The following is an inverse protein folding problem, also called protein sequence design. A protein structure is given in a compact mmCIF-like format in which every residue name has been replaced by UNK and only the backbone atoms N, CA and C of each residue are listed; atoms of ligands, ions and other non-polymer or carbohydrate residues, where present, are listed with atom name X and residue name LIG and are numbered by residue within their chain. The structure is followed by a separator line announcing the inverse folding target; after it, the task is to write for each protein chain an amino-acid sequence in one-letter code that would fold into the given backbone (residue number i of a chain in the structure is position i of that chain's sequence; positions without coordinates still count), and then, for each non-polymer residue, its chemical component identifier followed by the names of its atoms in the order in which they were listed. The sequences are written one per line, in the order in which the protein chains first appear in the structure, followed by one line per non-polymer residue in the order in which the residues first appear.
data_IF_895902306176
#
_entry.id   IF_895902306176
#
_cell.length_a   1.000
_cell.length_b   1.000
_cell.length_c   1.000
_cell.angle_alpha   90.00
_cell.angle_beta   90.00
_cell.angle_gamma   90.00
#
_symmetry.space_group_name_H-M   'P 1'
#
loop_
_entity.id
_entity.type
_entity.pdbx_description
1 polymer ?
#
# COMPACT_ATOMS: atom_id res chain seq x y z
N UNK A 1 14.51 -20.65 -7.49
CA UNK A 1 14.62 -21.18 -5.88
C UNK A 1 15.63 -19.73 -5.24
N UNK A 2 16.67 -19.59 -5.61
CA UNK A 2 17.50 -17.97 -5.31
C UNK A 2 16.89 -17.13 -5.05
N UNK A 3 15.85 -16.37 -5.87
CA UNK A 3 14.99 -15.35 -5.46
C UNK A 3 13.94 -15.35 -4.38
N UNK A 4 13.22 -16.38 -4.09
CA UNK A 4 12.57 -17.08 -3.00
C UNK A 4 13.45 -17.18 -1.88
N UNK A 5 14.39 -17.87 -1.60
CA UNK A 5 15.87 -18.00 -0.34
C UNK A 5 16.34 -16.19 0.00
N UNK A 6 16.67 -15.63 -0.97
CA UNK A 6 17.33 -13.81 -0.52
C UNK A 6 16.00 -13.38 -0.62
N UNK A 7 14.55 -13.75 -0.66
CA UNK A 7 13.09 -12.71 -0.07
C UNK A 7 13.12 -13.31 1.30
N UNK A 8 12.91 -15.08 1.56
CA UNK A 8 13.06 -15.15 2.99
C UNK A 8 14.06 -14.66 4.07
N UNK A 9 15.51 -14.47 3.42
CA UNK A 9 16.45 -14.12 4.13
C UNK A 9 16.08 -12.57 4.58
N UNK A 10 15.81 -11.81 4.17
CA UNK A 10 14.72 -10.76 4.46
C UNK A 10 13.93 -10.66 5.76
N UNK A 11 14.07 -9.96 7.28
CA UNK A 11 12.92 -9.70 7.93
C UNK A 11 11.33 -8.85 7.54
N UNK A 12 11.78 -7.67 6.34
CA UNK A 12 10.56 -7.22 5.69
C UNK A 12 10.38 -8.78 4.67
N UNK A 13 10.84 -9.30 4.34
CA UNK A 13 10.40 -10.61 3.32
C UNK A 13 8.74 -11.28 4.38
N UNK A 14 9.85 -11.81 5.29
CA UNK A 14 8.63 -12.45 6.12
C UNK A 14 7.80 -11.92 6.84
N UNK A 15 7.87 -10.02 7.40
CA UNK A 15 6.70 -9.82 7.44
C UNK A 15 5.83 -9.34 6.97
N UNK A 16 6.28 -9.43 5.16
CA UNK A 16 5.10 -9.60 3.72
C UNK A 16 4.11 -10.81 3.60
N UNK A 17 5.19 -12.04 4.20
CA UNK A 17 4.48 -13.55 3.79
C UNK A 17 3.40 -14.05 5.22
N UNK A 18 3.86 -13.02 6.19
CA UNK A 18 3.32 -13.08 7.13
C UNK A 18 1.73 -12.17 7.33
N UNK A 19 2.02 -10.83 6.66
CA UNK A 19 0.77 -10.37 6.20
C UNK A 19 -0.10 -10.63 5.26
N UNK A 20 0.06 -10.87 4.29
CA UNK A 20 -0.49 -12.00 3.26
C UNK A 20 -1.09 -13.06 3.53
N UNK A 21 -0.58 -14.23 4.46
CA UNK A 21 -1.47 -15.13 5.93
C UNK A 21 -2.53 -14.88 6.70
N UNK A 22 -2.18 -13.30 7.02
CA UNK A 22 -3.04 -13.19 7.98
C UNK A 22 -3.82 -12.36 7.49
N UNK A 23 -4.53 -11.21 6.13
CA UNK A 23 -5.18 -11.32 5.21
C UNK A 23 -6.13 -12.64 4.54
N UNK A 24 -5.33 -13.39 3.66
CA UNK A 24 -6.07 -14.43 3.71
C UNK A 24 -6.89 -15.42 4.54
N UNK A 25 -6.42 -15.50 5.67
CA UNK A 25 -7.20 -16.23 6.98
C UNK A 25 -8.24 -15.17 7.37
N UNK A 26 -8.07 -13.92 7.24
CA UNK A 26 -9.43 -13.29 7.24
C UNK A 26 -10.12 -13.02 5.91
N UNK A 27 -10.01 -12.87 4.72
CA UNK A 27 -10.88 -13.58 3.55
C UNK A 27 -11.41 -14.71 3.58
N UNK A 28 -10.72 -15.59 4.39
CA UNK A 28 -11.29 -17.42 3.94
C UNK A 28 -12.26 -17.20 5.02
N UNK A 29 -12.25 -16.84 6.44
CA UNK A 29 -13.15 -16.66 7.47
C UNK A 29 -14.38 -15.98 6.88
N UNK A 30 -14.47 -15.33 6.49
CA UNK A 30 -15.52 -14.41 5.48
C UNK A 30 -16.19 -14.76 4.50
N UNK A 31 -15.19 -16.01 4.01
CA UNK A 31 -16.17 -16.46 2.95
C UNK A 31 -16.60 -17.93 3.43
N UNK A 32 -16.34 -18.40 4.55
CA UNK A 32 -17.02 -19.35 5.02
C UNK A 32 -17.79 -19.19 6.29
N UNK A 33 -18.15 -18.04 6.70
CA UNK A 33 -19.00 -17.43 7.47
C UNK A 33 -20.53 -17.59 6.96
N UNK A 34 -20.82 -17.22 6.10
CA UNK A 34 -21.73 -17.99 5.03
C UNK A 34 -22.57 -18.97 4.87
N UNK A 35 -21.16 -20.54 5.02
CA UNK A 35 -21.12 -21.85 4.87
C UNK A 35 -21.74 -23.12 6.27
N UNK A 36 -22.53 -23.65 6.21
CA UNK A 36 -22.76 -24.34 7.19
C UNK A 36 -21.99 -25.41 7.53
N UNK A 37 -21.56 -25.75 9.09
CA UNK A 37 -20.39 -26.66 9.36
C UNK A 37 -19.08 -26.08 9.45
N UNK A 38 -18.93 -25.20 9.24
CA UNK A 38 -17.35 -24.50 8.94
C UNK A 38 -16.87 -23.88 10.25
N UNK A 39 -17.40 -24.06 11.19
CA UNK A 39 -17.20 -23.50 12.57
C UNK A 39 -15.95 -23.64 13.21
N UNK A 40 -15.40 -24.78 13.35
CA UNK A 40 -14.20 -25.93 13.43
C UNK A 40 -12.95 -25.00 12.71
N UNK A 41 -13.15 -24.68 11.36
CA UNK A 41 -12.29 -23.99 10.77
C UNK A 41 -12.28 -22.66 10.96
N UNK A 42 -13.40 -21.98 11.48
CA UNK A 42 -13.40 -20.61 11.47
C UNK A 42 -12.13 -20.12 12.78
N UNK A 43 -12.82 -20.98 13.68
CA UNK A 43 -11.52 -21.07 14.48
C UNK A 43 -10.31 -21.19 14.61
N UNK A 44 -10.09 -22.21 13.69
CA UNK A 44 -8.74 -22.76 13.52
C UNK A 44 -7.88 -21.32 12.54
N UNK A 45 -8.58 -20.94 11.80
CA UNK A 45 -8.04 -19.57 10.82
C UNK A 45 -8.11 -18.25 11.99
N UNK A 46 -9.12 -18.38 13.24
CA UNK A 46 -8.71 -16.94 14.10
C UNK A 46 -7.36 -17.06 14.95
N UNK A 47 -7.58 -18.46 15.20
CA UNK A 47 -5.91 -19.10 15.96
C UNK A 47 -4.67 -18.33 15.04
N UNK A 48 -4.86 -19.10 14.08
CA UNK A 48 -3.67 -18.68 12.96
C UNK A 48 -3.61 -16.87 12.65
N UNK A 49 -4.16 -16.44 12.35
CA UNK A 49 -4.26 -15.09 12.30
C UNK A 49 -3.97 -14.72 13.55
N UNK A 50 -4.33 -14.68 14.82
CA UNK A 50 -3.30 -14.06 16.36
C UNK A 50 -2.24 -14.12 15.82
N UNK A 51 -1.92 -15.94 16.21
CA UNK A 51 -0.07 -15.98 15.68
C UNK A 51 0.56 -15.37 14.92
N UNK A 52 0.12 -15.46 13.64
CA UNK A 52 0.71 -14.17 12.74
C UNK A 52 0.91 -13.06 12.95
N UNK A 53 -0.05 -12.63 13.19
CA UNK A 53 -0.17 -11.03 13.78
C UNK A 53 0.56 -10.82 14.65
N UNK A 54 0.63 -11.41 15.63
CA UNK A 54 1.97 -11.38 16.75
C UNK A 54 3.44 -11.28 16.21
N UNK A 55 2.98 -12.32 15.32
CA UNK A 55 4.72 -13.00 14.52
C UNK A 55 5.21 -11.57 13.84
N UNK A 56 4.13 -10.59 13.17
CA UNK A 56 4.21 -10.01 12.55
C UNK A 56 4.73 -8.43 13.31
N UNK A 57 4.22 -8.05 14.58
CA UNK A 57 5.00 -7.52 15.51
C UNK A 57 6.83 -7.70 15.57
N UNK A 58 7.04 -8.86 16.33
CA UNK A 58 8.48 -8.75 15.64
C UNK A 58 9.69 -8.51 14.76
N UNK A 59 8.83 -8.48 13.63
CA UNK A 59 9.91 -8.50 12.25
C UNK A 59 9.75 -6.90 12.67
N UNK A 60 8.84 -6.24 12.89
CA UNK A 60 8.67 -4.61 12.70
C UNK A 60 9.34 -3.80 13.58
N UNK A 61 9.79 -4.32 14.80
CA UNK A 61 10.89 -3.66 15.41
C UNK A 61 12.06 -4.00 14.54
N UNK A 62 12.72 -2.05 14.67
CA UNK A 62 13.57 -1.95 14.28
C UNK A 62 13.25 -0.80 13.20
N UNK A 63 12.26 -1.47 12.56
CA UNK A 63 11.88 -0.90 11.51
C UNK A 63 11.23 1.06 11.27
N UNK A 64 11.43 1.74 12.80
CA UNK A 64 11.76 2.80 12.75
C UNK A 64 12.58 3.63 12.30
N UNK A 65 13.88 3.05 12.43
CA UNK A 65 15.40 3.47 11.81
C UNK A 65 15.18 3.65 10.11
N UNK A 66 14.58 2.53 9.84
CA UNK A 66 14.20 2.16 8.48
C UNK A 66 13.14 3.36 7.66
N UNK A 67 12.18 3.69 9.11
CA UNK A 67 11.94 4.73 8.30
C UNK A 67 12.42 6.21 8.29
N UNK A 68 13.09 6.50 9.60
CA UNK A 68 13.74 7.41 10.06
C UNK A 68 14.70 7.73 8.51
N UNK A 69 15.80 6.72 7.92
CA UNK A 69 16.70 6.65 6.60
C UNK A 69 15.69 7.28 5.56
N UNK A 70 14.46 6.53 5.06
CA UNK A 70 13.70 7.00 4.17
C UNK A 70 13.27 8.35 4.31
N UNK A 71 13.03 9.14 5.85
CA UNK A 71 12.95 10.22 5.82
C UNK A 71 14.11 11.22 5.29
N UNK A 72 15.45 11.06 5.59
CA UNK A 72 16.22 11.56 4.87
C UNK A 72 16.44 11.15 3.10
N UNK A 73 16.15 10.03 3.03
CA UNK A 73 16.73 10.22 1.51
C UNK A 73 15.42 11.29 0.93
N UNK A 74 13.97 10.93 1.03
CA UNK A 74 13.00 11.70 0.71
C UNK A 74 13.46 13.31 0.66
N UNK A 75 14.70 13.68 1.38
CA UNK A 75 14.73 15.18 1.61
C UNK A 75 15.92 15.53 0.27
N UNK A 76 16.04 14.88 -0.20
CA UNK A 76 17.35 14.79 -1.20
C UNK A 76 16.66 14.86 -2.80
N UNK A 77 15.35 14.60 -2.52
CA UNK A 77 14.39 14.61 -3.96
C UNK A 77 14.36 15.95 -4.52
N UNK A 78 14.61 16.25 -5.84
CA UNK A 78 14.52 17.57 -6.51
C UNK A 78 12.96 17.84 -6.60
N UNK A 79 12.29 17.45 -6.73
CA UNK A 79 10.67 17.93 -7.49
C UNK A 79 9.89 18.56 -5.87
N UNK A 80 9.97 19.75 -5.53
CA UNK A 80 9.18 19.64 -4.45
C UNK A 80 8.59 19.32 -4.26
N UNK A 81 7.19 19.27 -5.12
CA UNK A 81 5.74 18.52 -4.77
C UNK A 81 5.84 17.09 -3.99
N UNK A 82 6.21 15.74 -4.81
CA UNK A 82 6.91 14.93 -4.40
C UNK A 82 8.01 14.50 -3.06
N UNK A 83 8.98 15.84 -2.92
CA UNK A 83 9.73 15.72 -1.68
C UNK A 83 8.65 16.10 -0.13
N UNK A 84 8.23 17.07 -0.57
CA UNK A 84 7.22 17.20 0.73
C UNK A 84 6.34 16.46 1.38
N UNK A 85 6.03 15.84 -0.16
CA UNK A 85 4.64 14.67 0.29
C UNK A 85 5.61 13.44 1.04
N UNK A 86 6.40 13.23 0.16
CA UNK A 86 7.12 11.74 0.58
C UNK A 86 7.76 12.06 2.64
N UNK A 87 8.46 13.43 2.26
CA UNK A 87 8.96 13.95 3.47
C UNK A 87 7.88 13.65 5.04
N UNK A 88 7.17 14.50 4.66
CA UNK A 88 5.49 14.28 5.61
C UNK A 88 5.27 12.54 5.92
N UNK A 89 5.41 11.82 4.89
CA UNK A 89 4.81 10.73 4.79
C UNK A 89 5.81 10.10 5.55
N UNK A 90 6.98 10.13 5.44
CA UNK A 90 7.77 9.36 6.44
C UNK A 90 8.06 9.61 7.47
N UNK A 91 7.69 10.62 8.12
CA UNK A 91 8.15 11.19 9.44
C UNK A 91 6.45 10.76 9.84
N UNK A 92 5.20 10.37 9.82
CA UNK A 92 4.19 10.07 10.16
C UNK A 92 4.63 8.23 10.20
N UNK A 93 5.20 8.06 9.53
CA UNK A 93 5.29 6.57 9.33
C UNK A 93 6.54 6.53 10.23
N UNK A 94 7.13 7.41 10.92
CA UNK A 94 8.45 7.03 12.23
C UNK A 94 7.47 6.64 13.38
N UNK A 95 6.71 8.19 13.53
CA UNK A 95 5.86 8.16 14.45
C UNK A 95 4.67 7.46 14.80
N UNK A 96 4.08 6.45 13.54
CA UNK A 96 3.48 5.10 13.55
C UNK A 96 4.57 3.95 14.12
N UNK A 97 5.51 2.89 13.54
CA UNK A 97 6.41 2.42 13.96
C UNK A 97 6.93 2.76 16.03
N UNK A 98 7.18 4.19 16.31
CA UNK A 98 7.01 4.39 17.73
C UNK A 98 6.53 4.11 18.47
N UNK A 99 4.71 4.37 17.88
CA UNK A 99 3.69 3.80 18.94
C UNK A 99 3.47 2.40 18.02
N UNK A 100 3.79 1.54 17.48
CA UNK A 100 4.06 -0.07 17.50
C UNK A 100 4.45 -0.71 18.48
N UNK A 101 6.22 -0.09 18.66
CA UNK A 101 7.20 -0.23 19.87
C UNK A 101 6.40 -0.06 20.61
N UNK A 102 5.78 0.72 21.47
CA UNK A 102 5.01 1.44 22.79
C UNK A 102 4.12 0.11 22.78
N UNK A 103 3.14 -0.18 22.04
CA UNK A 103 2.26 -1.17 21.75
C UNK A 103 2.91 -2.49 21.89
N UNK A 104 4.27 -2.90 21.54
CA UNK A 104 4.70 -4.31 21.12
C UNK A 104 5.21 -4.29 22.78
N UNK A 105 5.59 -3.19 23.15
CA UNK A 105 6.61 -3.53 25.12
C UNK A 105 5.11 -3.53 25.73
N UNK A 106 4.18 -2.71 25.69
CA UNK A 106 2.92 -3.29 26.30
C UNK A 106 2.32 -4.87 26.32
N UNK A 107 2.49 -5.19 25.29
CA UNK A 107 1.49 -6.34 25.10
C UNK A 107 2.98 -8.11 25.27
N UNK A 108 4.12 -7.37 25.94
CA UNK A 108 4.68 -8.17 26.35
C UNK A 108 4.85 -8.46 28.39
N UNK A 109 4.07 -7.31 28.21
CA UNK A 109 3.97 -6.53 30.01
C UNK A 109 5.33 -6.07 30.28
N UNK A 110 5.70 -5.71 29.62
CA UNK A 110 6.64 -4.51 30.20
C UNK A 110 6.41 -3.47 30.67
N UNK A 111 5.65 -2.94 30.33
CA UNK A 111 4.37 -1.36 30.98
C UNK A 111 2.89 -1.71 31.52
N UNK A 112 2.61 -1.44 32.12
CA UNK A 112 0.99 -1.70 32.82
C UNK A 112 0.21 -0.11 32.93
N UNK A 113 0.77 0.84 32.70
CA UNK A 113 0.30 2.13 32.67
C UNK A 113 -0.26 2.79 31.37
N UNK A 114 0.02 1.91 30.03
CA UNK A 114 -0.05 2.52 29.04
C UNK A 114 -1.43 2.29 27.96
N UNK A 115 -2.50 3.30 27.87
CA UNK A 115 -3.46 3.04 27.18
C UNK A 115 -3.68 2.01 25.79
N UNK A 116 -4.04 1.02 25.67
CA UNK A 116 -3.76 0.29 24.79
C UNK A 116 -4.56 0.92 23.37
N UNK A 117 -5.33 1.51 23.69
CA UNK A 117 -7.00 1.67 22.53
C UNK A 117 -6.45 3.40 22.24
N UNK A 118 -5.78 4.46 23.41
CA UNK A 118 -5.10 5.39 22.48
C UNK A 118 -4.29 5.69 21.61
N UNK A 119 -3.23 4.52 22.25
CA UNK A 119 -1.80 3.99 21.58
C UNK A 119 -2.05 3.34 20.22
N UNK A 120 -2.99 2.60 20.30
CA UNK A 120 -3.60 2.24 18.79
C UNK A 120 -4.28 3.49 18.15
N UNK A 121 -5.20 3.77 18.35
CA UNK A 121 -5.66 5.15 17.53
C UNK A 121 -4.84 6.20 16.98
N UNK A 122 -3.71 6.24 17.60
CA UNK A 122 -2.66 7.31 17.70
C UNK A 122 -1.73 6.73 16.36
N UNK A 123 -1.33 5.22 16.52
CA UNK A 123 -0.76 4.48 15.27
C UNK A 123 -1.80 4.57 14.32
N UNK A 124 -2.74 4.44 14.22
CA UNK A 124 -3.93 4.05 12.95
C UNK A 124 -3.89 5.33 12.73
N UNK A 125 -3.93 6.67 13.26
CA UNK A 125 -3.89 8.00 12.27
C UNK A 125 -2.86 8.67 11.63
N UNK A 126 -1.47 7.93 12.06
CA UNK A 126 0.04 8.24 11.29
C UNK A 126 -0.21 7.41 10.23
N UNK A 127 -0.88 6.53 10.76
CA UNK A 127 -0.63 5.58 9.57
C UNK A 127 -1.10 5.56 8.35
N UNK A 128 -2.85 6.27 8.42
CA UNK A 128 -3.70 7.28 7.43
C UNK A 128 -2.82 8.03 6.51
N UNK A 129 -2.30 9.21 7.92
CA UNK A 129 -1.62 10.03 6.77
C UNK A 129 0.05 9.83 6.50
N UNK A 130 0.31 8.87 6.49
CA UNK A 130 1.65 8.55 5.77
C UNK A 130 0.43 7.78 4.44
N UNK A 131 -0.43 6.86 4.31
CA UNK A 131 -0.63 6.34 3.23
C UNK A 131 -1.70 7.78 2.34
N UNK A 132 -2.62 8.41 3.04
CA UNK A 132 -3.07 9.47 1.81
C UNK A 132 -1.92 10.61 1.36
N UNK A 133 -0.83 10.57 2.11
CA UNK A 133 0.07 11.72 1.52
C UNK A 133 1.09 10.65 0.55
N UNK A 134 1.46 9.37 0.34
CA UNK A 134 1.88 8.85 -0.51
C UNK A 134 0.77 8.76 -1.50
N UNK A 135 -0.14 8.38 -1.33
CA UNK A 135 -1.64 8.29 -2.66
C UNK A 135 -1.84 10.00 -3.43
N UNK A 136 -1.48 11.18 -2.56
CA UNK A 136 -1.07 12.11 -3.09
C UNK A 136 0.44 12.23 -4.12
N UNK A 137 1.26 12.18 -3.43
CA UNK A 137 1.86 11.76 -4.26
C UNK A 137 1.91 10.21 -5.33
N UNK A 138 1.45 9.73 -5.61
CA UNK A 138 1.25 8.50 -6.31
C UNK A 138 0.30 9.20 -7.41
N UNK A 139 -0.61 9.96 -7.28
CA UNK A 139 -1.43 10.39 -7.85
C UNK A 139 -0.83 11.73 -8.74
N UNK A 140 0.26 12.40 -8.42
CA UNK A 140 1.04 13.85 -8.94
C UNK A 140 1.63 13.10 -9.87
N UNK A 141 2.36 11.64 -9.66
CA UNK A 141 3.47 11.61 -10.69
C UNK A 141 2.61 11.29 -11.61
N UNK A 142 1.35 10.40 -11.24
CA UNK A 142 0.59 9.98 -12.72
C UNK A 142 0.15 10.86 -13.31
N UNK A 143 0.14 11.96 -13.16
CA UNK A 143 -0.53 13.30 -13.60
C UNK A 143 0.91 13.41 -14.68
N UNK A 144 1.60 14.12 -14.10
CA UNK A 144 3.02 14.09 -14.76
C UNK A 144 3.33 13.26 -15.52
N UNK A 145 2.74 11.87 -15.49
CA UNK A 145 3.09 10.80 -16.80
C UNK A 145 2.01 10.53 -17.58
N UNK A 146 0.81 11.06 -17.41
CA UNK A 146 -0.40 11.32 -18.42
C UNK A 146 -0.26 12.37 -19.41
N UNK A 147 0.62 13.52 -18.73
CA UNK A 147 1.36 14.98 -19.55
C UNK A 147 1.91 14.39 -20.63
N UNK A 148 3.20 13.38 -20.32
CA UNK A 148 4.27 13.30 -21.06
C UNK A 148 3.76 12.26 -22.05
N UNK A 149 3.01 11.40 -21.77
CA UNK A 149 2.21 10.59 -22.80
C UNK A 149 1.62 10.97 -23.76
N UNK A 150 0.49 12.52 -23.81
CA UNK A 150 -0.02 13.32 -24.31
C UNK A 150 1.40 14.00 -25.50
N UNK A 151 2.04 14.37 -24.77
CA UNK A 151 3.00 15.29 -25.65
C UNK A 151 3.89 14.31 -26.69
N UNK A 152 4.25 13.05 -26.00
CA UNK A 152 4.37 11.74 -27.00
C UNK A 152 3.59 11.44 -28.16
N UNK A 153 2.61 11.83 -27.80
CA UNK A 153 1.35 11.37 -28.97
C UNK A 153 1.39 12.54 -30.11
N UNK A 154 1.33 14.15 -29.59
CA UNK A 154 0.97 14.62 -30.20
C UNK A 154 2.19 15.06 -31.17
N UNK A 155 3.59 14.71 -30.62
CA UNK A 155 4.91 14.53 -31.21
C UNK A 155 4.52 13.62 -32.28
N UNK A 156 4.17 12.14 -32.42
CA UNK A 156 4.21 11.23 -33.32
C UNK A 156 2.76 11.01 -34.41
N UNK A 157 1.75 12.17 -34.02
CA UNK A 157 0.53 12.76 -34.75
C UNK A 157 1.01 13.96 -35.68
N UNK A 158 2.40 14.78 -35.69
CA UNK A 158 2.79 15.73 -36.34
C UNK A 158 3.96 15.08 -37.13
N UNK A 159 3.99 13.16 -37.17
CA UNK A 159 4.73 12.83 -38.10
C UNK A 159 3.94 12.48 -39.50
N UNK A 160 4.79 12.52 -40.50
CA UNK A 160 3.85 12.58 -41.69
C UNK A 160 3.02 11.74 -42.33
N UNK A 161 2.64 10.65 -40.88
CA UNK A 161 2.04 9.44 -41.81
C UNK A 161 1.43 8.99 -40.63
N UNK A 162 0.24 9.23 -41.46
CA UNK A 162 -1.29 9.01 -40.14
C UNK A 162 -2.40 9.87 -40.49
N UNK A 163 -3.06 8.91 -41.41
CA UNK A 163 -4.45 9.78 -41.85
C UNK A 163 -5.28 10.48 -41.04
N UNK A 164 -6.12 11.35 -40.93
CA UNK A 164 -6.93 11.65 -40.11
C UNK A 164 -8.56 11.07 -40.49
N UNK A 165 -8.67 10.23 -39.04
CA UNK A 165 -9.86 9.57 -38.64
C UNK A 165 -10.50 9.79 -37.43
N UNK A 166 -11.99 10.65 -37.96
CA UNK A 166 -13.23 10.35 -37.63
C UNK A 166 -13.50 10.66 -35.70
N UNK A 167 -14.04 11.60 -35.82
CA UNK A 167 -15.82 11.85 -35.19
C UNK A 167 -15.37 11.77 -33.28
N UNK A 168 -15.69 13.37 -33.55
CA UNK A 168 -16.53 14.09 -32.10
C UNK A 168 -17.85 12.78 -32.23
N UNK A 169 -18.22 12.87 -30.79
CA UNK A 169 -19.36 12.44 -30.23
C UNK A 169 -19.55 12.10 -28.78
N UNK A 170 -19.70 12.87 -28.44
CA UNK A 170 -20.44 12.59 -26.22
C UNK A 170 -19.23 13.36 -25.39
N UNK A 171 -19.09 14.54 -25.48
CA UNK A 171 -18.06 15.52 -24.82
C UNK A 171 -17.53 14.98 -22.87
N UNK A 172 -18.65 14.47 -22.05
CA UNK A 172 -18.37 14.47 -21.27
C UNK A 172 -18.22 12.92 -20.05
N UNK A 173 -19.14 11.92 -21.27
CA UNK A 173 -18.80 10.52 -21.02
C UNK A 173 -17.50 9.85 -21.84
N UNK A 174 -17.09 10.39 -22.86
CA UNK A 174 -15.37 10.36 -23.49
C UNK A 174 -14.40 10.83 -22.97
N UNK A 175 -14.62 12.20 -22.01
CA UNK A 175 -13.77 12.52 -21.51
C UNK A 175 -12.98 11.88 -20.17
N UNK A 176 -14.30 11.46 -19.16
CA UNK A 176 -14.03 10.73 -18.34
C UNK A 176 -13.25 9.18 -18.64
N UNK A 177 -14.20 8.47 -19.88
CA UNK A 177 -13.21 7.45 -20.24
C UNK A 177 -12.02 7.55 -20.60
N UNK A 178 -11.88 8.15 -21.45
CA UNK A 178 -10.78 8.83 -22.11
C UNK A 178 -9.28 9.19 -21.26
N UNK A 179 -9.78 10.03 -20.00
CA UNK A 179 -8.61 10.33 -18.80
C UNK A 179 -8.71 9.24 -18.29
N UNK A 180 -9.70 8.31 -17.51
CA UNK A 180 -9.12 6.59 -17.45
C UNK A 180 -8.78 5.83 -18.60
N UNK A 181 -8.26 5.81 -19.42
CA UNK A 181 -7.95 5.39 -20.65
C UNK A 181 -6.73 5.50 -20.63
N UNK A 182 -6.38 7.26 -20.22
CA UNK A 182 -4.64 7.30 -20.10
C UNK A 182 -4.35 7.57 -19.06
N UNK A 183 -4.57 7.04 -17.82
CA UNK A 183 -4.80 6.71 -16.57
C UNK A 183 -4.26 5.66 -16.40
N UNK A 184 -4.76 4.35 -16.67
CA UNK A 184 -4.38 2.74 -16.87
C UNK A 184 -3.87 2.75 -17.80
N UNK A 185 -3.04 3.25 -18.90
CA UNK A 185 -1.82 3.12 -19.92
C UNK A 185 -0.79 4.12 -19.73
N UNK A 186 -0.56 5.23 -18.60
CA UNK A 186 0.03 5.39 -17.95
C UNK A 186 0.61 4.44 -16.73
N UNK A 187 -0.03 4.25 -16.22
CA UNK A 187 0.16 3.50 -15.25
C UNK A 187 0.75 1.90 -15.36
N UNK A 188 0.06 1.47 -16.68
CA UNK A 188 0.91 0.26 -17.15
C UNK A 188 2.28 0.74 -18.23
N UNK A 189 2.53 1.79 -18.32
CA UNK A 189 3.90 2.30 -18.69
C UNK A 189 4.99 2.28 -17.87
N UNK A 190 4.54 2.64 -16.57
CA UNK A 190 5.50 2.70 -15.14
C UNK A 190 4.96 1.59 -13.97
N UNK A 191 4.87 0.30 -14.67
CA UNK A 191 4.88 -0.70 -13.43
C UNK A 191 5.14 -0.45 -11.62
N UNK A 192 6.38 -0.12 -11.56
CA UNK A 192 6.21 0.57 -10.42
C UNK A 192 5.26 1.63 -9.52
N UNK A 193 5.50 2.46 -10.54
CA UNK A 193 3.95 3.10 -9.87
C UNK A 193 2.64 2.86 -10.04
N UNK A 194 2.67 1.87 -10.20
CA UNK A 194 1.04 1.02 -10.62
C UNK A 194 0.94 0.07 -9.13
N UNK A 195 2.19 -0.73 -8.99
CA UNK A 195 2.23 -1.48 -7.79
C UNK A 195 2.31 -0.54 -6.41
N UNK A 196 2.65 0.07 -6.29
CA UNK A 196 3.05 1.44 -4.97
C UNK A 196 1.78 1.91 -5.02
N UNK A 197 0.94 2.57 -6.28
CA UNK A 197 -0.79 2.74 -6.10
C UNK A 197 -1.85 1.91 -5.97
N UNK A 198 -1.79 0.58 -6.06
CA UNK A 198 -2.65 -0.22 -5.76
C UNK A 198 -2.28 -0.92 -4.08
N UNK A 199 -1.49 -0.74 -3.99
CA UNK A 199 -0.87 -1.30 -2.52
C UNK A 199 -1.52 0.11 -1.60
N UNK A 200 -1.02 0.90 -1.79
CA UNK A 200 -1.64 1.89 -0.74
C UNK A 200 -3.27 2.60 -0.92
N UNK A 201 -3.58 2.02 -2.06
CA UNK A 201 -5.16 2.57 -2.61
C UNK A 201 -5.98 1.01 -1.34
N UNK A 202 -5.22 -0.12 -1.47
CA UNK A 202 -5.70 -1.54 -1.27
C UNK A 202 -5.43 -1.33 0.73
N UNK A 203 -4.32 -0.65 1.19
CA UNK A 203 -3.72 -0.28 2.38
C UNK A 203 -4.89 0.50 3.18
N UNK A 204 -5.24 1.85 2.61
CA UNK A 204 -6.02 2.63 3.29
C UNK A 204 -7.17 2.31 4.16
N UNK A 205 -7.82 1.23 3.47
CA UNK A 205 -9.11 0.84 3.79
C UNK A 205 -9.07 -0.25 5.23
N UNK A 206 -7.57 -0.24 5.39
CA UNK A 206 -7.58 -0.26 7.07
C UNK A 206 -7.36 0.51 8.33
N UNK A 207 -6.86 1.49 8.19
CA UNK A 207 -7.13 2.72 8.81
C UNK A 207 -8.63 3.43 8.58
N UNK A 208 -9.21 3.33 7.19
CA UNK A 208 -10.07 3.82 7.27
C UNK A 208 -11.46 3.04 8.33
N UNK A 209 -11.25 1.85 8.18
CA UNK A 209 -12.46 0.55 8.88
C UNK A 209 -12.04 0.99 10.25
N UNK A 210 -10.50 1.01 10.72
CA UNK A 210 -10.23 1.28 12.38
C UNK A 210 -10.59 2.58 12.93
N UNK A 211 -10.79 3.05 12.11
CA UNK A 211 -10.88 5.18 12.81
C UNK A 211 -12.74 4.89 12.23
N UNK A 212 -13.31 4.21 11.91
CA UNK A 212 -14.71 4.07 11.87
C UNK A 212 -15.26 5.07 11.16
N UNK A 213 -13.98 5.76 9.76
CA UNK A 213 -14.80 6.60 9.03
C UNK A 213 -15.44 6.19 7.71
N UNK A 214 -15.28 4.72 7.51
CA UNK A 214 -15.72 3.68 6.23
C UNK A 214 -15.49 2.08 6.99
N UNK A 215 -16.83 2.25 6.68
CA UNK A 215 -17.31 0.91 7.30
C UNK A 215 -16.85 -0.37 6.22
N UNK A 216 -15.93 -1.16 6.30
CA UNK A 216 -15.85 -2.30 5.17
C UNK A 216 -16.22 -3.26 6.06
N UNK A 217 -16.34 -4.61 4.94
CA UNK A 217 -17.26 -5.67 5.30
C UNK A 217 -15.66 -6.40 5.72
N UNK A 218 -15.12 -7.13 6.04
CA UNK A 218 -13.71 -7.83 6.58
C UNK A 218 -13.62 -8.88 5.66
N UNK A 219 -14.23 -9.27 4.31
CA UNK A 219 -13.88 -10.08 3.28
C UNK A 219 -13.08 -8.79 2.32
N UNK A 220 -13.99 -7.43 2.07
CA UNK A 220 -13.20 -6.60 0.90
C UNK A 220 -11.60 -6.01 1.92
N UNK A 221 -11.68 -5.81 3.64
CA UNK A 221 -10.30 -5.38 4.32
C UNK A 221 -9.55 -6.63 4.24
N UNK A 222 -9.61 -7.87 4.27
CA UNK A 222 -9.17 -9.15 4.04
C UNK A 222 -8.09 -9.10 2.35
N UNK A 223 -9.52 -8.82 1.54
CA UNK A 223 -8.30 -9.01 0.31
C UNK A 223 -7.98 -7.69 -0.09
N UNK A 224 -8.34 -6.56 0.37
CA UNK A 224 -7.34 -5.61 -0.11
C UNK A 224 -5.99 -5.78 1.01
N UNK A 225 -5.58 -6.04 2.01
CA UNK A 225 -4.61 -5.89 2.71
C UNK A 225 -3.38 -7.79 2.25
N UNK A 226 -4.37 -8.89 1.19
CA UNK A 226 -4.07 -9.46 0.60
C UNK A 226 -3.23 -9.42 -0.74
N UNK A 227 -4.17 -8.42 -1.48
CA UNK A 227 -3.49 -7.90 -2.80
C UNK A 227 -2.60 -6.90 -2.82
N UNK A 228 -2.46 -5.71 -1.52
CA UNK A 228 -1.49 -5.18 -1.11
C UNK A 228 0.03 -5.71 -0.70
N UNK A 229 -0.57 -7.21 0.05
CA UNK A 229 0.86 -7.89 0.35
C UNK A 229 1.72 -8.42 -0.68
N UNK A 230 0.54 -9.28 -1.69
CA UNK A 230 1.24 -9.47 -3.24
C UNK A 230 1.85 -8.27 -3.28
N UNK A 231 1.40 -7.24 -3.77
CA UNK A 231 2.14 -6.11 -4.67
C UNK A 231 3.41 -6.18 -3.88
N UNK A 232 3.43 -6.24 -2.67
CA UNK A 232 4.77 -5.91 -1.93
C UNK A 232 5.81 -7.20 -1.92
N UNK A 233 4.91 -8.24 -2.10
CA UNK A 233 5.86 -9.63 -2.49
C UNK A 233 6.83 -9.18 -3.82
N UNK A 234 6.08 -8.66 -4.89
CA UNK A 234 6.79 -8.74 -6.02
C UNK A 234 7.48 -7.23 -5.86
N UNK A 235 7.45 -6.43 -5.16
CA UNK A 235 8.82 -5.49 -5.05
C UNK A 235 9.63 -6.00 -4.68
N UNK A 236 9.81 -6.69 -3.82
CA UNK A 236 10.77 -7.22 -2.95
C UNK A 236 11.54 -7.89 -3.78
N UNK A 237 10.95 -9.30 -4.56
CA UNK A 237 11.17 -10.25 -5.22
C UNK A 237 12.00 -9.46 -6.77
N UNK A 238 11.49 -8.20 -7.08
CA UNK A 238 11.95 -7.64 -8.48
C UNK A 238 12.23 -6.30 -7.93
N UNK A 239 13.09 -6.31 -7.31
CA UNK A 239 13.60 -4.88 -6.96
C UNK A 239 13.39 -3.44 -8.27
N UNK A 240 13.61 -4.30 -9.44
CA UNK A 240 13.68 -2.89 -10.56
C UNK A 240 12.18 -2.58 -10.21
N UNK A 241 11.28 -3.42 -10.07
CA UNK A 241 9.92 -2.80 -9.82
C UNK A 241 9.55 -1.92 -8.63
N UNK A 242 10.61 -1.49 -7.92
CA UNK A 242 10.51 -0.67 -6.35
C UNK A 242 10.75 0.51 -7.08
N UNK A 243 9.33 1.52 -6.98
CA UNK A 243 9.36 2.56 -7.33
C UNK A 243 10.53 3.65 -6.59
N UNK A 244 11.47 4.14 -7.84
CA UNK A 244 13.20 4.99 -7.23
C UNK A 244 12.66 6.55 -7.07
N UNK A 245 12.40 6.92 -6.24
CA UNK A 245 12.33 8.31 -6.35
C UNK A 245 13.64 8.90 -6.60
N UNK A 246 13.72 9.99 -7.77
CA UNK A 246 14.78 10.46 -8.12
C UNK A 246 14.75 12.28 -7.57
#
# INVERSE_FOLDING_TARGET
MDAFVRFTNQSQGRDRLFRATQHACMLLRYLLESKAGTEAAIVKLKSLESSVSTGRKWFRLGNVVHAIQATEQSIQVTDLVPRLCLTLANLNRVVYYICDTVLWVKSVGLTSGVNREKWQLRATRHYYYFLLLSLVRDLYEILLQMEQVLQDRAKREKSPQGSPGYNVVSEDTDYLQSFLLLFFRSLRRHPPLLLDTVKNLCDILIPLNQLGIYKSNLGVVGLGGLVSSVAGLITIVYPQLKLKTH
#
